data_IF_339424373964
#
_entry.id   IF_339424373964
#
_cell.length_a   1.000
_cell.length_b   1.000
_cell.length_c   1.000
_cell.angle_alpha   90.00
_cell.angle_beta   90.00
_cell.angle_gamma   90.00
#
_symmetry.space_group_name_H-M   'P 1'
#
loop_
_entity.id
_entity.type
_entity.pdbx_description
1 polymer ?
#
# COMPACT_ATOMS: atom_id res chain seq x y z
N UNK A 1 -12.56 -23.11 -8.15
CA UNK A 1 -11.79 -22.65 -7.15
C UNK A 1 -11.87 -23.80 -6.03
N UNK A 2 -10.62 -23.73 -5.38
CA UNK A 2 -11.02 -25.37 -4.69
C UNK A 2 -11.15 -24.75 -3.28
N UNK A 3 -11.43 -25.19 -2.59
CA UNK A 3 -11.67 -24.57 -0.75
C UNK A 3 -10.16 -24.52 0.07
N UNK A 4 -9.11 -25.16 -0.60
CA UNK A 4 -8.08 -24.83 -0.57
C UNK A 4 -7.59 -23.20 -0.84
N UNK A 5 -7.84 -23.12 -2.24
CA UNK A 5 -7.79 -22.03 -2.71
C UNK A 5 -8.72 -20.31 -1.93
N UNK A 6 -9.70 -21.22 -1.71
CA UNK A 6 -10.67 -19.79 -1.11
C UNK A 6 -9.78 -19.32 0.48
N UNK A 7 -9.06 -20.69 1.07
CA UNK A 7 -9.10 -20.19 2.50
C UNK A 7 -7.22 -19.64 2.53
N UNK A 8 -6.61 -19.51 1.31
CA UNK A 8 -5.25 -19.43 0.96
C UNK A 8 -5.92 -17.20 0.81
N UNK A 9 -6.75 -16.91 -0.12
CA UNK A 9 -7.09 -15.96 -0.42
C UNK A 9 -7.97 -15.23 1.06
N UNK A 10 -8.31 -15.77 2.05
CA UNK A 10 -9.16 -14.93 3.09
C UNK A 10 -8.23 -14.93 4.12
N UNK A 11 -6.77 -15.78 4.33
CA UNK A 11 -5.63 -15.45 5.10
C UNK A 11 -4.92 -14.34 4.78
N UNK A 12 -4.80 -14.59 3.47
CA UNK A 12 -3.73 -13.11 2.78
C UNK A 12 -4.77 -11.90 3.14
N UNK A 13 -5.76 -11.99 2.79
CA UNK A 13 -6.80 -10.33 3.22
C UNK A 13 -6.68 -10.29 4.74
N UNK A 14 -6.52 -11.51 5.43
CA UNK A 14 -6.73 -10.88 7.14
C UNK A 14 -5.42 -10.46 7.72
N UNK A 15 -4.36 -11.14 7.13
CA UNK A 15 -2.80 -10.78 7.05
C UNK A 15 -2.61 -9.47 6.83
N UNK A 16 -3.30 -9.08 5.50
CA UNK A 16 -2.68 -7.32 5.09
C UNK A 16 -3.54 -6.34 6.41
N UNK A 17 -5.00 -6.79 6.36
CA UNK A 17 -5.53 -6.38 7.05
C UNK A 17 -4.89 -5.71 8.43
N UNK A 18 -4.03 -7.01 9.78
CA UNK A 18 -3.41 -6.39 10.43
C UNK A 18 -2.07 -5.97 10.37
N UNK A 19 -1.50 -5.72 9.20
CA UNK A 19 -0.38 -5.19 9.24
C UNK A 19 -0.32 -3.78 9.05
N UNK A 20 -1.79 -3.78 8.58
CA UNK A 20 -1.91 -2.08 8.33
C UNK A 20 -2.57 -1.53 9.68
N UNK A 21 -3.70 -2.58 10.38
CA UNK A 21 -3.91 -1.97 12.17
C UNK A 21 -2.35 -2.04 12.67
N UNK A 22 -1.37 -2.50 12.56
CA UNK A 22 -0.16 -2.62 13.28
C UNK A 22 0.65 -1.15 12.47
N UNK A 23 0.34 -1.13 11.64
CA UNK A 23 0.93 0.37 11.16
C UNK A 23 -0.05 1.59 11.62
N UNK A 24 -1.44 1.19 11.70
CA UNK A 24 -2.10 2.42 12.66
C UNK A 24 -1.58 2.84 14.01
N UNK A 25 -1.27 1.86 14.71
CA UNK A 25 -0.50 1.63 16.35
C UNK A 25 0.41 2.76 16.10
N UNK A 26 1.32 2.93 15.09
CA UNK A 26 2.58 3.16 15.39
C UNK A 26 2.38 4.87 14.98
N UNK A 27 1.04 5.41 14.49
CA UNK A 27 0.96 7.03 13.84
C UNK A 27 1.19 7.97 14.36
N UNK A 28 1.23 7.75 16.19
CA UNK A 28 1.29 8.82 17.10
C UNK A 28 2.98 8.56 17.18
N UNK A 29 3.72 7.94 16.93
CA UNK A 29 5.15 7.55 17.27
C UNK A 29 5.67 8.78 16.53
N UNK A 30 6.87 9.50 17.67
CA UNK A 30 7.36 10.43 16.84
C UNK A 30 8.99 10.24 15.82
N UNK A 31 8.92 9.17 15.60
CA UNK A 31 10.30 8.65 15.06
C UNK A 31 9.38 8.11 13.62
N UNK A 32 7.93 8.00 13.44
CA UNK A 32 7.30 7.25 12.08
C UNK A 32 6.52 8.78 11.65
N UNK A 33 7.44 9.51 11.30
CA UNK A 33 6.77 11.07 10.43
C UNK A 33 6.25 10.50 9.24
N UNK A 34 6.76 9.83 8.21
CA UNK A 34 6.75 9.21 7.09
C UNK A 34 5.01 8.54 7.21
N UNK A 35 5.02 7.19 7.76
CA UNK A 35 4.38 6.49 8.16
C UNK A 35 3.00 7.50 8.40
N UNK A 36 2.50 8.12 9.56
CA UNK A 36 1.62 9.43 9.92
C UNK A 36 1.55 10.14 8.22
N UNK A 37 2.20 10.82 7.79
CA UNK A 37 2.15 11.08 6.40
C UNK A 37 1.21 10.10 5.52
N UNK A 38 1.88 9.20 5.42
CA UNK A 38 0.55 8.36 4.49
C UNK A 38 -0.31 7.74 4.90
N UNK A 39 -0.39 8.05 5.90
CA UNK A 39 -2.48 7.61 6.47
C UNK A 39 -2.94 8.88 6.12
N UNK A 40 -2.43 10.40 6.44
CA UNK A 40 -3.34 11.88 6.74
C UNK A 40 -3.49 11.53 4.62
N UNK A 41 -2.62 11.20 3.78
CA UNK A 41 -2.48 11.40 2.55
C UNK A 41 -3.51 10.16 1.72
N UNK A 42 -3.60 8.73 1.94
CA UNK A 42 -4.53 7.77 2.02
C UNK A 42 -6.03 8.43 2.08
N UNK A 43 -5.83 8.51 3.37
CA UNK A 43 -7.62 8.78 4.25
C UNK A 43 -8.14 10.30 3.50
N UNK A 44 -7.35 11.21 2.81
CA UNK A 44 -7.80 12.35 2.47
C UNK A 44 -8.10 11.68 0.70
N UNK A 45 -7.37 11.38 0.25
CA UNK A 45 -7.65 11.31 -1.56
C UNK A 45 -8.27 10.40 -1.82
N UNK A 46 -8.62 9.22 -0.45
CA UNK A 46 -9.13 7.56 -0.72
C UNK A 46 -10.94 7.90 -0.21
N UNK A 47 -10.90 9.09 0.30
CA UNK A 47 -12.13 9.28 1.81
C UNK A 47 -12.49 8.18 2.00
N UNK A 48 -11.74 7.89 3.06
CA UNK A 48 -11.87 6.24 3.82
C UNK A 48 -11.11 6.70 5.48
N UNK A 49 -11.57 6.12 6.24
CA UNK A 49 -11.02 6.11 7.69
C UNK A 49 -10.94 5.22 8.16
N UNK A 50 -9.62 4.48 8.75
CA UNK A 50 -8.80 3.25 9.43
C UNK A 50 -8.89 1.69 8.53
N UNK A 51 -8.82 1.04 9.00
CA UNK A 51 -8.29 -0.43 7.79
C UNK A 51 -9.68 -0.77 7.54
N UNK A 52 -10.59 -1.18 8.38
CA UNK A 52 -12.03 -1.72 8.26
C UNK A 52 -12.90 -0.79 8.33
N UNK A 53 -12.69 0.22 9.77
CA UNK A 53 -14.07 1.19 9.95
C UNK A 53 -12.94 2.18 10.79
N UNK A 54 -13.37 3.25 10.83
CA UNK A 54 -12.89 4.79 11.41
C UNK A 54 -13.09 4.21 13.37
N UNK A 55 -12.94 3.18 13.88
CA UNK A 55 -13.28 2.16 14.83
C UNK A 55 -12.06 2.19 15.28
N UNK A 56 -11.07 1.42 14.57
CA UNK A 56 -9.79 1.14 14.44
C UNK A 56 -8.90 2.20 14.81
N UNK A 57 -9.07 3.46 14.57
CA UNK A 57 -8.22 4.33 15.63
C UNK A 57 -8.07 4.59 16.90
N UNK A 58 -9.32 4.16 17.41
CA UNK A 58 -9.96 4.11 19.07
C UNK A 58 -8.69 3.28 19.68
N UNK A 59 -8.70 2.15 19.23
CA UNK A 59 -7.16 1.07 19.36
C UNK A 59 -6.21 1.43 19.64
N UNK A 60 -5.76 1.89 18.16
CA UNK A 60 -4.09 2.65 18.12
C UNK A 60 -4.34 3.90 18.92
N UNK A 61 -4.84 4.99 18.66
CA UNK A 61 -4.88 6.21 19.80
C UNK A 61 -5.35 6.10 21.24
N UNK A 62 -5.94 4.72 21.66
CA UNK A 62 -6.36 4.88 23.30
C UNK A 62 -6.83 5.68 23.61
N UNK A 63 -7.96 6.68 22.26
CA UNK A 63 -8.89 7.55 22.57
C UNK A 63 -10.10 7.44 21.47
N UNK A 64 -10.74 7.86 21.68
CA UNK A 64 -12.03 7.84 20.68
C UNK A 64 -12.08 9.09 20.38
N UNK A 65 -11.08 8.83 19.27
CA UNK A 65 -10.74 10.39 17.96
C UNK A 65 -10.07 9.95 17.09
N UNK A 66 -10.05 10.22 15.93
CA UNK A 66 -9.60 10.05 14.55
C UNK A 66 -8.52 11.10 14.27
N UNK A 67 -7.57 11.28 13.61
CA UNK A 67 -7.31 12.08 12.51
C UNK A 67 -8.44 12.70 12.17
N UNK A 68 -7.92 13.95 12.25
CA UNK A 68 -8.55 15.16 11.02
C UNK A 68 -9.15 14.63 9.23
N UNK A 69 -8.27 13.98 8.90
CA UNK A 69 -8.07 13.90 7.57
C UNK A 69 -9.34 12.74 7.64
N UNK A 70 -9.87 12.19 8.41
CA UNK A 70 -10.96 11.05 8.14
C UNK A 70 -12.31 11.95 8.20
N UNK A 71 -12.64 13.02 8.65
CA UNK A 71 -13.24 14.02 8.21
C UNK A 71 -14.28 14.56 7.24
N UNK A 72 -15.50 14.45 6.82
CA UNK A 72 -15.96 14.59 5.55
C UNK A 72 -15.91 16.04 5.44
N UNK A 73 -16.09 17.26 6.41
CA UNK A 73 -15.79 18.45 6.60
C UNK A 73 -14.30 18.56 6.87
N UNK A 74 -13.48 19.86 6.44
CA UNK A 74 -12.41 19.81 6.94
C UNK A 74 -12.07 20.96 7.16
N UNK A 75 -12.09 20.71 8.77
CA UNK A 75 -11.45 21.95 10.02
C UNK A 75 -10.65 21.11 11.08
N UNK A 76 -10.03 22.17 11.40
CA UNK A 76 -8.86 21.89 12.73
C UNK A 76 -9.76 21.33 13.58
N UNK A 77 -9.05 19.63 14.44
CA UNK A 77 -9.22 19.03 15.51
C UNK A 77 -10.88 18.52 15.22
N UNK A 78 -11.53 18.06 14.06
CA UNK A 78 -12.53 17.90 14.01
C UNK A 78 -13.00 16.70 13.76
N UNK A 79 -11.59 15.19 14.29
CA UNK A 79 -11.89 14.29 14.81
C UNK A 79 -12.11 13.92 16.46
N UNK A 80 -11.94 14.87 16.77
CA UNK A 80 -11.93 15.23 18.48
C UNK A 80 -13.35 14.99 18.93
N UNK A 81 -14.57 15.25 17.55
CA UNK A 81 -15.79 15.39 18.50
C UNK A 81 -16.54 14.07 17.68
N UNK A 82 -16.54 12.96 18.09
CA UNK A 82 -17.63 11.93 17.91
C UNK A 82 -18.60 12.11 16.80
N UNK A 83 -19.34 13.10 17.18
CA UNK A 83 -20.56 13.78 16.41
C UNK A 83 -20.46 14.01 15.12
N UNK A 84 -19.12 14.15 14.99
CA UNK A 84 -19.20 14.94 13.17
C UNK A 84 -19.08 13.61 12.09
N UNK A 85 -19.48 13.90 11.41
CA UNK A 85 -19.63 13.00 9.87
C UNK A 85 -18.04 12.46 9.67
N UNK A 86 -17.83 10.95 9.75
CA UNK A 86 -16.90 10.84 9.51
C UNK A 86 -16.68 10.23 8.34
N UNK A 87 -15.54 9.30 7.42
CA UNK A 87 -15.68 8.54 6.01
C UNK A 87 -16.33 7.11 6.60
N UNK A 88 -17.18 6.64 6.27
CA UNK A 88 -17.61 5.38 6.85
C UNK A 88 -17.14 4.06 6.38
N UNK A 89 -16.48 3.85 5.35
CA UNK A 89 -15.97 3.12 4.60
C UNK A 89 -14.36 3.19 5.33
N UNK A 90 -13.81 1.62 5.15
CA UNK A 90 -12.53 1.03 5.64
C UNK A 90 -11.40 1.84 4.31
N UNK A 91 -10.29 1.60 4.47
CA UNK A 91 -9.62 2.18 3.57
C UNK A 91 -8.95 0.46 2.71
N UNK A 92 -8.96 -0.08 3.56
CA UNK A 92 -8.68 -1.79 3.03
C UNK A 92 -9.93 -2.19 2.01
N UNK A 93 -11.08 -1.80 2.27
CA UNK A 93 -11.83 -1.96 1.13
C UNK A 93 -11.67 -1.01 -0.01
N UNK A 94 -11.46 0.11 -0.17
CA UNK A 94 -11.16 1.02 -0.78
C UNK A 94 -9.76 0.56 -1.77
N UNK A 95 -9.49 0.03 -1.17
CA UNK A 95 -7.84 -0.42 -2.02
C UNK A 95 -7.90 -1.79 -2.40
N UNK A 96 -8.53 -2.64 -2.16
CA UNK A 96 -9.62 -3.51 -2.89
C UNK A 96 -10.20 -3.49 -4.37
N UNK A 97 -11.48 -2.46 -3.90
CA UNK A 97 -12.27 -1.52 -5.10
C UNK A 97 -11.47 -1.49 -6.06
N UNK A 98 -9.96 -0.76 -5.61
CA UNK A 98 -9.60 -0.23 -6.52
C UNK A 98 -8.57 -1.13 -7.59
N UNK A 99 -8.06 -2.38 -6.59
CA UNK A 99 -7.45 -2.92 -7.23
C UNK A 99 -7.86 -4.47 -8.42
N UNK A 100 -9.41 -3.96 -7.88
CA UNK A 100 -10.56 -4.83 -8.90
C UNK A 100 -10.76 -4.04 -10.20
N UNK A 101 -10.94 -2.68 -10.21
CA UNK A 101 -11.27 -2.18 -11.17
C UNK A 101 -9.58 -1.83 -12.32
N UNK A 102 -8.96 -1.91 -11.25
CA UNK A 102 -7.37 -1.74 -12.42
C UNK A 102 -6.98 -2.74 -12.68
N UNK A 103 -7.29 -4.33 -12.61
CA UNK A 103 -6.36 -5.21 -12.50
C UNK A 103 -5.48 -5.11 -13.78
N UNK A 104 -6.43 -5.14 -14.63
CA UNK A 104 -5.64 -5.08 -16.55
C UNK A 104 -4.83 -3.63 -16.53
N UNK A 105 -4.92 -2.54 -16.00
CA UNK A 105 -3.70 -1.56 -15.66
C UNK A 105 -2.80 -1.82 -15.35
N UNK A 106 -2.68 -2.56 -14.31
CA UNK A 106 -2.03 -3.16 -13.29
C UNK A 106 -0.38 -4.20 -14.07
N UNK A 107 -1.45 -5.23 -14.14
CA UNK A 107 -0.98 -6.06 -15.24
C UNK A 107 -0.43 -5.92 -15.90
N UNK A 108 -0.82 -4.92 -17.21
CA UNK A 108 -0.05 -4.56 -18.49
C UNK A 108 1.25 -3.43 -17.58
N UNK A 109 1.21 -2.75 -16.87
CA UNK A 109 2.14 -2.16 -16.43
C UNK A 109 3.52 -3.41 -15.89
N UNK A 110 2.96 -4.12 -15.14
CA UNK A 110 4.33 -5.58 -14.59
C UNK A 110 4.60 -5.94 -16.18
N UNK A 111 3.37 -6.20 -17.04
CA UNK A 111 3.90 -6.97 -18.08
C UNK A 111 5.41 -5.91 -18.98
N UNK A 112 5.21 -4.73 -19.20
CA UNK A 112 6.01 -3.75 -19.91
C UNK A 112 7.25 -3.70 -18.70
N UNK A 113 7.10 -3.47 -17.52
CA UNK A 113 8.69 -3.77 -16.71
C UNK A 113 9.00 -5.44 -17.05
N UNK A 114 8.46 -6.65 -16.87
CA UNK A 114 8.95 -7.92 -17.30
C UNK A 114 9.89 -7.55 -18.73
N UNK A 115 8.95 -7.26 -19.80
CA UNK A 115 9.96 -6.98 -21.14
C UNK A 115 11.58 -6.21 -20.89
N UNK A 116 11.08 -4.98 -20.30
CA UNK A 116 12.33 -4.14 -19.77
C UNK A 116 13.12 -5.22 -19.43
N UNK A 117 13.11 -5.63 -18.59
CA UNK A 117 14.05 -6.54 -17.40
C UNK A 117 14.71 -7.24 -18.47
N UNK A 118 14.01 -7.89 -19.06
CA UNK A 118 14.84 -9.25 -19.59
C UNK A 118 15.66 -8.98 -21.08
N UNK A 119 15.16 -7.34 -22.01
CA UNK A 119 16.11 -6.72 -22.59
C UNK A 119 17.13 -6.46 -21.48
N UNK A 120 16.90 -5.99 -20.70
CA UNK A 120 17.96 -5.65 -19.86
C UNK A 120 19.50 -6.29 -19.57
N UNK A 121 18.27 -7.97 -19.40
CA UNK A 121 19.74 -9.03 -19.00
C UNK A 121 20.29 -9.56 -20.06
N UNK A 122 19.29 -9.44 -21.56
CA UNK A 122 20.25 -10.17 -22.42
C UNK A 122 21.17 -9.13 -22.73
N UNK A 123 21.15 -7.82 -22.72
CA UNK A 123 22.34 -6.64 -23.27
C UNK A 123 23.35 -6.62 -22.48
N UNK A 124 23.07 -6.86 -20.92
CA UNK A 124 24.21 -6.81 -19.81
C UNK A 124 24.87 -8.36 -19.89
N UNK A 125 24.36 -9.16 -20.59
CA UNK A 125 25.04 -10.50 -20.92
C UNK A 125 25.77 -10.73 -22.29
N UNK A 126 25.37 -9.75 -23.31
CA UNK A 126 25.95 -9.90 -24.72
C UNK A 126 27.36 -8.78 -24.61
N UNK A 127 26.96 -7.75 -23.43
CA UNK A 127 27.87 -6.66 -23.59
C UNK A 127 28.96 -7.45 -22.62
N UNK A 128 29.10 -8.45 -21.65
CA UNK A 128 29.47 -8.85 -20.81
C UNK A 128 30.70 -10.12 -21.18
N UNK A 129 30.27 -10.70 -22.38
CA UNK A 129 30.64 -11.61 -23.48
C UNK A 129 31.62 -10.99 -23.81
N UNK A 130 31.29 -9.44 -24.83
CA UNK A 130 31.94 -8.86 -25.40
C UNK A 130 33.26 -8.43 -25.18
N UNK A 131 32.84 -7.42 -23.76
CA UNK A 131 34.22 -7.05 -23.32
C UNK A 131 35.57 -8.25 -22.95
N UNK A 132 34.74 -9.35 -22.49
CA UNK A 132 35.37 -10.81 -21.72
C UNK A 132 36.26 -11.19 -23.56
N UNK A 133 35.82 -11.63 -24.14
CA UNK A 133 36.53 -12.15 -25.18
C UNK A 133 37.33 -11.32 -25.82
N UNK A 134 37.09 -9.46 -25.64
CA UNK A 134 38.14 -8.43 -26.16
C UNK A 134 39.07 -8.42 -25.38
N UNK A 135 39.54 -8.73 -24.03
CA UNK A 135 40.36 -8.74 -22.92
C UNK A 135 41.12 -9.86 -23.22
N UNK A 136 40.82 -11.36 -23.33
CA UNK A 136 41.18 -12.68 -23.82
C UNK A 136 42.02 -12.50 -25.18
N UNK A 137 41.75 -11.11 -26.00
CA UNK A 137 42.54 -11.20 -27.42
C UNK A 137 43.97 -10.25 -27.35
N UNK A 138 43.76 -9.62 -26.23
CA UNK A 138 44.91 -8.58 -25.78
C UNK A 138 45.84 -8.95 -24.74
N UNK A 139 45.65 -10.17 -24.36
CA UNK A 139 46.56 -11.23 -23.63
C UNK A 139 47.15 -12.13 -23.96
N UNK A 140 46.80 -12.39 -25.47
CA UNK A 140 47.37 -13.67 -26.65
C UNK A 140 48.48 -13.39 -27.51
#
# INVERSE_FOLDING_TARGET
MSEADVVAHLQVRDNAKQDLKDGLALYNSETNLGLRNAWNIIQAEWKCCGVIASTDWYEALKEQVVPDRCCQEHYQNCGRNITNMFWNRGCFEKVEEWLDDNKLLLGTIGMVILVVQLLGMAFSLTLFHHIHRTGKKYDA
#
